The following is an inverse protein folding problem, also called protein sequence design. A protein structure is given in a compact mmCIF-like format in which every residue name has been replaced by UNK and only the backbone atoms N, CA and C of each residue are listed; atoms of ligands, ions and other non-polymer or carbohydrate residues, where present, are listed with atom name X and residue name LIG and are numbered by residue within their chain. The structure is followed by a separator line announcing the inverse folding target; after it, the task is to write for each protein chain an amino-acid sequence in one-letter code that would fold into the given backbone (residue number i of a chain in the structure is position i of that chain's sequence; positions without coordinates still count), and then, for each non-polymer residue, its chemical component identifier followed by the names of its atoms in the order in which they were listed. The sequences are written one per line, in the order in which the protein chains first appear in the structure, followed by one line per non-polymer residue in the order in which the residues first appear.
data_IF_705174444181
#
_entry.id   IF_705174444181
#
_cell.length_a   1.000
_cell.length_b   1.000
_cell.length_c   1.000
_cell.angle_alpha   90.00
_cell.angle_beta   90.00
_cell.angle_gamma   90.00
#
_symmetry.space_group_name_H-M   'P 1'
#
loop_
_entity.id
_entity.type
_entity.pdbx_description
1 polymer ?
#
# COMPACT_ATOMS: atom_id res chain seq x y z
N UNK A 1 -4.94 -1.09 8.84
CA UNK A 1 -5.69 -1.51 7.99
C UNK A 1 -6.82 0.02 6.85
N UNK A 2 -6.98 0.57 7.51
CA UNK A 2 -7.69 1.82 7.50
C UNK A 2 -7.43 2.68 5.70
N UNK A 3 -6.36 2.61 6.08
CA UNK A 3 -5.23 3.24 4.79
C UNK A 3 -5.16 2.83 3.70
N UNK A 4 -4.99 1.27 4.11
CA UNK A 4 -5.15 0.67 2.55
C UNK A 4 -6.29 -0.27 2.57
N UNK A 5 -7.38 0.25 3.17
CA UNK A 5 -8.46 0.03 2.32
C UNK A 5 -9.41 1.23 1.68
N UNK A 6 -8.99 2.98 2.63
CA UNK A 6 -8.81 4.11 1.97
C UNK A 6 -8.28 3.64 0.40
N UNK A 7 -7.26 3.52 0.08
CA UNK A 7 -6.69 3.46 -1.52
C UNK A 7 -7.52 2.73 -2.60
N UNK A 8 -7.69 1.15 -1.79
CA UNK A 8 -8.49 0.12 -2.43
C UNK A 8 -9.95 0.77 -2.95
N UNK A 9 -10.86 1.67 -1.95
CA UNK A 9 -11.43 1.99 -2.33
C UNK A 9 -11.85 3.77 -3.10
N UNK A 10 -10.82 4.24 -3.04
CA UNK A 10 -10.82 5.13 -4.11
C UNK A 10 -10.24 5.29 -5.43
N UNK A 11 -9.34 3.94 -5.16
CA UNK A 11 -9.15 3.84 -6.73
C UNK A 11 -10.43 2.58 -7.62
N UNK A 12 -10.94 2.06 -7.08
CA UNK A 12 -12.36 1.18 -7.29
C UNK A 12 -13.26 2.84 -7.78
N UNK A 13 -13.70 3.31 -6.79
CA UNK A 13 -14.63 4.58 -7.48
C UNK A 13 -13.73 5.58 -8.35
N UNK A 14 -12.91 5.60 -8.42
CA UNK A 14 -12.12 6.43 -9.80
C UNK A 14 -11.82 5.46 -10.99
N UNK A 15 -11.91 4.41 -10.84
CA UNK A 15 -12.09 3.43 -11.97
C UNK A 15 -13.84 3.60 -12.56
N UNK A 16 -14.95 4.04 -11.71
CA UNK A 16 -16.09 4.24 -11.94
C UNK A 16 -16.54 5.74 -12.45
N UNK A 17 -15.55 6.72 -12.25
CA UNK A 17 -15.87 7.96 -12.37
C UNK A 17 -16.07 8.29 -13.73
N UNK A 18 -17.23 8.60 -14.33
CA UNK A 18 -17.25 9.03 -15.20
C UNK A 18 -16.73 10.92 -15.76
N UNK A 19 -16.94 11.34 -14.72
CA UNK A 19 -16.14 12.77 -14.60
C UNK A 19 -14.91 12.52 -14.39
N UNK A 20 -14.08 13.32 -15.60
CA UNK A 20 -12.84 13.83 -15.20
C UNK A 20 -12.36 14.70 -13.62
N UNK A 21 -12.96 15.74 -13.55
CA UNK A 21 -12.39 15.89 -12.09
C UNK A 21 -12.23 14.85 -10.60
N UNK A 22 -13.50 14.47 -10.94
CA UNK A 22 -13.93 13.69 -9.48
C UNK A 22 -12.82 12.48 -9.69
N UNK A 23 -12.22 11.67 -11.01
CA UNK A 23 -11.74 10.94 -11.10
C UNK A 23 -10.12 11.60 -10.70
N UNK A 24 -9.68 12.41 -10.93
CA UNK A 24 -8.49 13.51 -10.29
C UNK A 24 -8.04 13.55 -9.19
N UNK A 25 -9.24 13.89 -8.43
CA UNK A 25 -9.57 14.09 -7.33
C UNK A 25 -9.25 12.88 -6.01
N UNK A 26 -9.86 11.65 -6.43
CA UNK A 26 -9.84 10.45 -6.10
C UNK A 26 -8.45 9.63 -6.38
N UNK A 27 -8.09 10.13 -7.30
CA UNK A 27 -6.56 9.46 -6.94
C UNK A 27 -5.88 10.20 -6.58
N UNK A 28 -5.71 10.86 -6.31
CA UNK A 28 -5.23 12.03 -5.67
C UNK A 28 -4.78 12.03 -3.87
N UNK A 29 -6.23 11.61 -3.67
CA UNK A 29 -6.43 11.45 -1.99
C UNK A 29 -6.04 9.86 -1.87
N UNK A 30 -6.47 8.71 -2.90
CA UNK A 30 -5.74 7.63 -2.91
C UNK A 30 -3.86 7.81 -2.59
N UNK A 31 -3.30 8.39 -3.54
CA UNK A 31 -1.96 8.93 -3.41
C UNK A 31 -1.56 9.19 -1.72
N UNK A 32 -2.08 10.14 -1.54
CA UNK A 32 -2.51 10.78 -0.05
C UNK A 32 -2.13 9.29 0.68
N UNK A 33 -3.24 9.07 0.75
CA UNK A 33 -3.08 7.85 2.04
C UNK A 33 -2.20 6.54 1.79
N UNK A 34 -1.35 6.75 0.43
CA UNK A 34 -0.18 5.68 0.21
C UNK A 34 1.14 6.67 1.49
N UNK A 35 0.97 7.72 1.44
CA UNK A 35 2.02 8.33 2.97
C UNK A 35 1.96 7.97 3.78
N UNK A 36 0.38 8.14 4.55
CA UNK A 36 -0.25 7.92 5.94
C UNK A 36 0.29 6.10 5.88
N UNK A 37 -0.08 5.19 5.00
CA UNK A 37 0.72 4.26 5.12
C UNK A 37 2.12 4.03 5.35
N UNK A 38 2.96 4.73 4.64
CA UNK A 38 4.12 4.77 5.32
C UNK A 38 4.48 5.20 6.45
N UNK A 39 3.85 6.73 6.81
CA UNK A 39 3.60 7.41 8.28
C UNK A 39 3.88 5.91 9.47
N UNK A 40 2.67 5.37 9.68
CA UNK A 40 1.88 4.45 9.90
C UNK A 40 3.08 3.47 10.45
N UNK A 41 3.63 2.56 9.17
CA UNK A 41 4.07 1.71 9.00
C UNK A 41 6.06 2.19 9.64
N UNK A 42 5.98 3.35 9.83
CA UNK A 42 7.60 3.68 9.99
C UNK A 42 7.41 3.81 11.52
N UNK A 43 6.68 4.24 11.81
CA UNK A 43 6.33 4.38 14.02
C UNK A 43 6.31 2.89 14.40
N UNK A 44 5.51 1.86 13.23
CA UNK A 44 5.04 0.48 13.93
C UNK A 44 7.04 -0.05 14.04
N UNK A 45 7.33 0.04 12.54
CA UNK A 45 8.72 -0.72 12.92
C UNK A 45 9.73 -0.06 13.83
N UNK A 46 8.95 0.87 14.19
CA UNK A 46 10.12 2.06 15.28
C UNK A 46 10.05 0.91 17.06
N UNK A 47 8.60 0.61 17.30
CA UNK A 47 8.19 0.30 18.46
C UNK A 47 7.92 -1.56 18.39
N UNK A 48 7.67 -1.89 17.43
CA UNK A 48 7.60 -3.11 17.00
C UNK A 48 9.14 -3.98 16.22
N UNK A 49 9.60 -4.73 17.33
CA UNK A 49 10.48 -5.48 16.85
C UNK A 49 10.59 -6.59 15.71
N UNK A 50 9.78 -7.52 16.31
CA UNK A 50 9.19 -8.83 15.78
C UNK A 50 8.32 -8.14 14.55
N UNK A 51 7.45 -6.76 14.17
CA UNK A 51 6.96 -6.47 12.75
C UNK A 51 7.86 -6.21 12.02
N UNK A 52 9.12 -5.42 12.36
CA UNK A 52 10.60 -5.54 11.80
C UNK A 52 10.98 -6.24 11.03
N UNK A 53 11.06 -7.54 11.97
CA UNK A 53 11.90 -8.86 11.46
C UNK A 53 11.01 -9.25 10.17
N UNK A 54 9.32 -9.84 10.50
CA UNK A 54 8.64 -10.17 9.91
C UNK A 54 8.38 -9.79 8.70
N UNK A 55 8.61 -8.40 8.13
CA UNK A 55 8.53 -7.23 7.28
C UNK A 55 9.51 -7.68 6.62
N UNK A 56 10.93 -7.85 6.91
CA UNK A 56 12.23 -8.65 6.11
C UNK A 56 12.45 -9.68 5.70
N UNK A 57 11.33 -10.86 6.32
CA UNK A 57 11.10 -12.11 6.25
C UNK A 57 10.39 -11.81 5.17
N UNK A 58 9.39 -11.61 4.96
CA UNK A 58 7.87 -11.43 3.37
C UNK A 58 9.34 -10.82 2.86
N UNK A 59 9.66 -9.89 3.35
CA UNK A 59 10.40 -9.42 1.24
C UNK A 59 11.66 -10.29 0.31
N UNK A 60 12.01 -11.57 1.67
CA UNK A 60 12.60 -12.53 0.92
C UNK A 60 11.80 -13.46 0.19
N UNK A 61 10.66 -13.84 0.97
CA UNK A 61 9.87 -14.91 0.27
C UNK A 61 9.36 -14.08 -1.10
N UNK A 62 9.10 -13.15 -1.29
CA UNK A 62 8.61 -12.06 -2.27
C UNK A 62 9.61 -12.63 -3.46
N UNK A 63 10.88 -11.86 -2.63
CA UNK A 63 12.07 -12.75 -3.62
C UNK A 63 12.62 -13.87 -4.30
N UNK A 64 12.34 -14.75 -3.51
CA UNK A 64 12.49 -16.47 -3.87
C UNK A 64 11.40 -16.58 -4.62
N UNK A 65 10.01 -16.06 -4.25
CA UNK A 65 9.11 -16.68 -5.36
C UNK A 65 9.31 -16.06 -7.05
N UNK A 66 9.80 -14.72 -6.82
CA UNK A 66 10.23 -14.42 -8.09
C UNK A 66 11.48 -15.04 -8.98
N UNK A 67 12.35 -15.34 -8.41
CA UNK A 67 13.62 -16.11 -8.44
C UNK A 67 12.76 -17.71 -9.86
N UNK A 68 11.90 -18.48 -8.25
CA UNK A 68 11.68 -19.32 -8.78
C UNK A 68 10.43 -19.33 -10.23
N UNK A 69 9.87 -18.31 -10.19
CA UNK A 69 9.24 -18.08 -11.62
C UNK A 69 10.19 -17.77 -12.78
N UNK A 70 11.19 -17.10 -12.62
CA UNK A 70 11.85 -17.05 -13.55
C UNK A 70 13.09 -18.13 -14.10
N UNK A 71 12.96 -19.07 -13.33
CA UNK A 71 13.26 -20.56 -13.92
C UNK A 71 12.73 -21.26 -14.62
#
# INVERSE_FOLDING_TARGET
MAELEAINLYEQMASMAGNELIRQALLEIAREEKTHVGEFLSLLTEIDREQAEELKKGEAEVRELREKLSS
#
